data_IF_464094473375
#
_entry.id   IF_464094473375
#
_cell.length_a   1.000
_cell.length_b   1.000
_cell.length_c   1.000
_cell.angle_alpha   90.00
_cell.angle_beta   90.00
_cell.angle_gamma   90.00
#
_symmetry.space_group_name_H-M   'P 1'
#
loop_
_entity.id
_entity.type
_entity.pdbx_description
1 polymer ?
#
# COMPACT_ATOMS: atom_id res chain seq x y z
N UNK A 1 -0.64 -8.85 5.98
CA UNK A 1 -1.64 -9.70 5.78
C UNK A 1 -2.13 -11.09 5.35
N UNK A 2 -1.57 -11.26 4.06
CA UNK A 2 -1.30 -12.31 3.30
C UNK A 2 -2.68 -13.02 3.45
N UNK A 3 -3.98 -12.05 3.50
CA UNK A 3 -5.35 -12.49 3.16
C UNK A 3 -6.21 -12.90 1.62
N UNK A 4 -4.79 -12.45 0.69
CA UNK A 4 -4.91 -12.52 -1.17
C UNK A 4 -5.82 -11.79 -1.64
N UNK A 5 -5.86 -10.79 -0.82
CA UNK A 5 -6.62 -9.54 -1.26
C UNK A 5 -5.52 -8.77 -1.72
N UNK A 6 -6.28 -8.09 -2.91
CA UNK A 6 -5.76 -6.74 -3.66
C UNK A 6 -5.37 -5.51 -3.33
N UNK A 7 -6.07 -5.46 -2.09
CA UNK A 7 -5.95 -4.09 -1.09
C UNK A 7 -7.10 -3.86 -0.85
N UNK A 8 -7.05 -2.65 0.11
CA UNK A 8 -8.48 -1.89 0.56
C UNK A 8 -9.54 -1.33 -0.32
N UNK A 9 -10.60 -2.00 -0.14
CA UNK A 9 -11.79 -1.90 -1.14
C UNK A 9 -11.74 -2.47 -2.07
N UNK A 10 -12.07 -2.24 -3.99
CA UNK A 10 -12.35 -2.75 -4.69
C UNK A 10 -11.48 -4.15 -4.81
N UNK A 11 -11.79 -5.21 -4.32
CA UNK A 11 -11.42 -6.58 -5.05
C UNK A 11 -12.83 -7.78 -5.22
N UNK A 12 -12.05 -8.85 -5.56
CA UNK A 12 -13.45 -9.90 -5.74
C UNK A 12 -13.77 -10.77 -4.99
N UNK A 13 -13.06 -10.40 -3.72
CA UNK A 13 -13.06 -10.99 -2.65
C UNK A 13 -14.04 -10.15 -1.46
N UNK A 14 -14.94 -8.93 -2.00
CA UNK A 14 -15.71 -8.23 -1.13
C UNK A 14 -16.71 -9.41 -0.89
N UNK A 15 -17.13 -8.74 0.31
CA UNK A 15 -18.19 -9.37 0.68
C UNK A 15 -19.80 -9.04 -0.15
N UNK A 16 -20.53 -9.78 -0.79
CA UNK A 16 -21.57 -9.08 -1.73
C UNK A 16 -22.46 -8.84 -0.06
N UNK A 17 -23.06 -7.78 -0.04
CA UNK A 17 -24.58 -7.05 0.48
C UNK A 17 -24.56 -8.17 1.97
N UNK A 18 -23.38 -7.58 2.67
CA UNK A 18 -23.59 -8.26 4.55
C UNK A 18 -24.48 -7.43 5.36
N UNK A 19 -25.13 -8.54 5.68
CA UNK A 19 -26.05 -7.76 7.11
C UNK A 19 -25.03 -6.63 8.11
N UNK A 20 -25.95 -5.70 8.91
CA UNK A 20 -25.28 -5.00 9.68
C UNK A 20 -24.63 -5.86 10.80
N UNK A 21 -25.88 -6.90 11.07
CA UNK A 21 -25.44 -8.21 12.16
C UNK A 21 -24.20 -8.58 12.14
N UNK A 22 -24.05 -8.99 11.29
CA UNK A 22 -22.80 -9.43 10.12
C UNK A 22 -21.17 -8.66 10.31
N UNK A 23 -21.77 -7.55 10.22
CA UNK A 23 -20.49 -6.27 10.05
C UNK A 23 -20.03 -6.34 11.48
N UNK A 24 -21.58 -6.19 12.22
CA UNK A 24 -21.25 -5.77 13.93
C UNK A 24 -20.34 -6.79 14.28
N UNK A 25 -20.38 -8.17 14.15
CA UNK A 25 -19.71 -9.29 14.62
C UNK A 25 -18.19 -9.43 14.16
N UNK A 26 -18.01 -8.65 12.96
CA UNK A 26 -16.88 -8.98 12.47
C UNK A 26 -16.19 -7.81 12.88
N UNK A 27 -16.74 -6.88 12.93
CA UNK A 27 -15.88 -5.38 13.60
C UNK A 27 -15.33 -5.85 15.09
N UNK A 28 -16.02 -6.30 15.27
CA UNK A 28 -16.50 -6.67 17.42
C UNK A 28 -14.58 -7.48 17.93
N UNK A 29 -14.84 -8.79 16.89
CA UNK A 29 -13.16 -9.64 16.91
C UNK A 29 -12.05 -9.04 16.37
N UNK A 30 -11.10 -8.71 17.07
CA UNK A 30 -9.85 -8.71 16.14
C UNK A 30 -9.49 -10.04 15.38
N UNK A 31 -9.28 -10.27 14.12
CA UNK A 31 -8.99 -10.64 13.75
C UNK A 31 -8.20 -9.97 11.78
N UNK A 32 -7.45 -10.31 11.41
CA UNK A 32 -6.47 -10.05 10.40
C UNK A 32 -7.08 -9.41 9.07
N UNK A 33 -8.44 -9.94 8.71
CA UNK A 33 -9.79 -9.58 7.70
C UNK A 33 -10.26 -8.40 8.59
N UNK A 34 -10.25 -7.74 9.90
CA UNK A 34 -11.19 -6.86 10.78
C UNK A 34 -11.01 -5.72 9.41
N UNK A 35 -9.84 -5.20 9.13
CA UNK A 35 -9.40 -4.16 8.26
C UNK A 35 -10.70 -3.83 7.00
N UNK A 36 -10.55 -4.95 6.59
CA UNK A 36 -11.60 -5.21 5.37
C UNK A 36 -13.29 -5.22 5.72
N UNK A 37 -13.60 -5.24 7.21
CA UNK A 37 -15.02 -5.11 7.26
C UNK A 37 -15.40 -3.28 7.84
N UNK A 38 -14.04 -2.95 8.10
CA UNK A 38 -13.92 -1.72 8.42
C UNK A 38 -14.01 -0.94 7.37
N UNK A 39 -13.48 -1.14 5.83
CA UNK A 39 -13.83 -0.83 5.21
C UNK A 39 -15.26 -0.79 4.34
N UNK A 40 -15.81 -1.94 4.70
CA UNK A 40 -16.90 -2.47 4.16
C UNK A 40 -18.53 -1.79 5.34
N UNK A 41 -17.82 -1.49 6.37
CA UNK A 41 -19.05 -0.77 7.61
C UNK A 41 -18.87 0.45 7.14
N UNK A 42 -17.70 1.21 6.46
CA UNK A 42 -18.08 3.03 6.29
C UNK A 42 -19.07 2.74 5.10
N UNK A 43 -19.01 1.80 3.92
CA UNK A 43 -19.10 2.08 2.34
C UNK A 43 -20.49 1.06 2.76
N UNK A 44 -21.39 0.52 3.93
CA UNK A 44 -23.06 0.33 4.51
C UNK A 44 -23.80 1.46 4.87
N UNK A 45 -22.63 2.78 5.36
CA UNK A 45 -23.30 3.95 6.18
C UNK A 45 -22.99 3.76 7.53
N UNK A 46 -22.05 2.52 7.94
CA UNK A 46 -21.63 3.20 9.85
C UNK A 46 -20.58 4.03 9.91
N UNK A 47 -21.39 4.90 11.18
CA UNK A 47 -20.82 6.59 11.40
C UNK A 47 -19.56 5.69 12.11
N UNK A 48 -18.42 6.80 12.21
CA UNK A 48 -17.01 6.52 12.84
C UNK A 48 -17.47 6.46 14.03
N UNK A 49 -18.21 6.84 14.83
CA UNK A 49 -18.70 5.98 16.25
C UNK A 49 -19.27 5.12 16.80
N UNK A 50 -20.06 4.54 16.14
CA UNK A 50 -20.14 2.95 15.85
C UNK A 50 -19.14 2.46 15.49
N UNK A 51 -17.92 1.97 14.54
CA UNK A 51 -17.15 1.67 14.09
C UNK A 51 -16.27 2.09 15.45
N UNK A 52 -16.14 2.81 16.22
CA UNK A 52 -15.13 3.30 16.89
C UNK A 52 -15.57 2.36 18.24
N UNK A 53 -16.71 2.38 18.76
CA UNK A 53 -17.50 1.46 19.85
C UNK A 53 -17.28 -0.02 19.58
N UNK A 54 -17.06 -0.32 18.39
CA UNK A 54 -17.08 -1.88 18.38
C UNK A 54 -15.67 -2.49 18.01
N UNK A 55 -14.95 -1.18 17.79
CA UNK A 55 -13.54 -1.82 17.18
C UNK A 55 -12.95 -1.16 18.31
N UNK A 56 -12.76 -0.26 19.04
CA UNK A 56 -11.77 0.89 19.89
C UNK A 56 -10.63 1.32 19.05
N UNK A 57 -10.48 1.29 17.96
CA UNK A 57 -9.80 1.80 17.02
C UNK A 57 -9.91 3.33 17.44
N UNK A 58 -8.62 4.20 17.40
CA UNK A 58 -8.24 5.42 17.52
C UNK A 58 -9.05 6.41 16.39
N UNK A 59 -10.16 6.90 16.62
CA UNK A 59 -10.80 7.78 15.75
C UNK A 59 -10.17 8.29 14.82
N UNK A 60 -8.89 9.00 15.09
CA UNK A 60 -7.84 9.57 14.13
C UNK A 60 -7.92 8.28 13.07
N UNK A 61 -7.29 7.56 13.00
CA UNK A 61 -7.01 6.47 12.15
C UNK A 61 -8.49 5.89 11.63
N UNK A 62 -9.61 5.69 12.38
CA UNK A 62 -10.94 5.57 11.65
C UNK A 62 -11.09 7.03 10.51
N UNK A 63 -11.10 7.81 11.13
CA UNK A 63 -11.66 9.10 10.46
C UNK A 63 -10.88 8.65 8.74
N UNK A 64 -9.16 8.59 8.56
CA UNK A 64 -8.63 8.56 7.60
C UNK A 64 -9.16 7.03 6.51
N UNK A 65 -9.46 6.19 7.40
CA UNK A 65 -10.09 5.16 6.99
C UNK A 65 -11.41 5.30 6.18
N UNK A 66 -11.86 6.10 7.04
CA UNK A 66 -13.66 6.17 6.28
C UNK A 66 -13.26 7.51 5.02
N UNK A 67 -12.61 7.88 5.01
CA UNK A 67 -12.02 9.28 3.74
C UNK A 67 -11.92 7.97 2.64
N UNK A 68 -10.78 7.16 3.07
CA UNK A 68 -10.00 6.12 1.80
C UNK A 68 -11.60 5.37 1.39
N UNK A 69 -12.75 5.32 1.82
CA UNK A 69 -13.73 4.33 1.57
C UNK A 69 -14.28 5.37 0.96
N UNK A 70 -14.39 6.00 1.21
CA UNK A 70 -15.34 7.31 0.01
C UNK A 70 -15.08 7.54 -1.41
N UNK A 71 -13.58 7.50 -1.10
CA UNK A 71 -12.86 7.99 -2.33
C UNK A 71 -12.89 6.31 -3.56
N UNK A 72 -12.85 5.04 -2.47
CA UNK A 72 -12.87 3.59 -2.96
C UNK A 72 -14.76 4.03 -3.40
N UNK A 73 -15.56 4.19 -2.96
CA UNK A 73 -16.87 4.38 -3.63
C UNK A 73 -17.35 5.10 -4.92
N UNK A 74 -16.16 6.19 -5.10
CA UNK A 74 -16.08 6.55 -6.60
C UNK A 74 -14.76 6.41 -7.17
N UNK A 75 -14.59 5.08 -7.08
CA UNK A 75 -13.23 5.13 -7.56
C UNK A 75 -12.61 4.86 -9.45
N UNK A 76 -14.07 4.67 -9.67
CA UNK A 76 -14.29 5.20 -11.45
C UNK A 76 -14.42 6.51 -11.81
N UNK A 77 -15.03 7.77 -11.26
CA UNK A 77 -14.91 8.98 -11.39
C UNK A 77 -13.70 9.97 -10.92
N UNK A 78 -12.62 9.32 -10.20
CA UNK A 78 -11.44 10.01 -9.19
C UNK A 78 -10.62 10.00 -10.45
N UNK A 79 -10.37 11.21 -10.30
CA UNK A 79 -8.93 11.75 -11.16
C UNK A 79 -7.48 10.46 -11.00
N UNK A 80 -7.04 9.70 -11.96
CA UNK A 80 -6.08 9.03 -11.84
C UNK A 80 -4.96 9.70 -10.98
N UNK A 81 -4.46 10.52 -10.60
CA UNK A 81 -3.31 11.31 -10.24
C UNK A 81 -3.62 10.92 -8.80
N UNK A 82 -4.86 11.21 -8.48
CA UNK A 82 -5.79 11.29 -6.89
C UNK A 82 -5.51 9.94 -6.49
N UNK A 83 -6.24 9.19 -7.53
CA UNK A 83 -6.22 7.86 -6.99
C UNK A 83 -5.15 7.08 -6.44
N UNK A 84 -3.68 7.16 -8.00
CA UNK A 84 -2.89 6.98 -7.43
C UNK A 84 -1.98 7.38 -5.83
N UNK A 85 -2.18 8.92 -5.45
CA UNK A 85 -1.57 9.47 -4.77
C UNK A 85 -2.70 8.74 -3.39
N UNK A 86 -3.52 8.36 -3.41
CA UNK A 86 -4.55 7.33 -1.86
C UNK A 86 -4.01 6.20 -2.00
N UNK A 87 -3.66 5.28 -2.70
CA UNK A 87 -2.67 4.47 -2.97
C UNK A 87 -3.44 3.05 -3.62
N UNK A 88 -4.36 3.42 -3.96
CA UNK A 88 -5.31 2.57 -5.73
C UNK A 88 -4.07 2.10 -6.18
N UNK A 89 -4.19 0.41 -6.44
CA UNK A 89 -3.38 -0.13 -7.44
C UNK A 89 -4.17 0.27 -9.51
N UNK A 90 -3.48 -0.39 -9.48
CA UNK A 90 -3.57 0.48 -11.49
C UNK A 90 -5.19 -0.97 -11.60
N UNK A 91 -4.82 -1.74 -10.51
CA UNK A 91 -6.07 -3.29 -10.30
C UNK A 91 -7.14 -2.73 -10.08
N UNK A 92 -7.27 -2.19 -9.02
CA UNK A 92 -8.30 -1.71 -8.07
C UNK A 92 -8.77 -0.92 -9.53
N UNK A 93 -8.25 0.50 -9.76
CA UNK A 93 -9.13 1.41 -10.57
C UNK A 93 -9.55 1.04 -11.89
N UNK A 94 -8.71 -0.06 -12.50
CA UNK A 94 -9.34 -1.19 -13.79
C UNK A 94 -10.09 -1.96 -13.32
N UNK A 95 -10.17 -2.67 -12.18
CA UNK A 95 -11.89 -2.94 -11.79
C UNK A 95 -12.96 -1.89 -11.96
N UNK A 96 -12.50 -0.70 -11.40
CA UNK A 96 -13.70 0.07 -11.00
C UNK A 96 -14.11 0.97 -12.42
N UNK A 97 -13.37 1.23 -13.03
CA UNK A 97 -14.18 1.43 -14.25
C UNK A 97 -14.18 0.42 -15.67
N UNK A 98 -14.42 -0.50 -15.18
CA UNK A 98 -14.31 -1.98 -16.18
C UNK A 98 -13.63 -1.99 -17.38
N UNK A 99 -12.56 -1.92 -16.82
CA UNK A 99 -10.87 -1.75 -17.93
C UNK A 99 -9.87 -3.16 -17.47
N UNK A 100 -9.01 -2.59 -18.43
CA UNK A 100 -7.82 -3.52 -17.80
C UNK A 100 -6.44 -3.01 -17.30
N UNK A 101 -5.78 -3.73 -16.49
CA UNK A 101 -4.68 -2.90 -15.52
C UNK A 101 -3.75 -2.60 -16.13
N UNK A 102 -3.50 -3.35 -17.64
CA UNK A 102 -1.93 -2.32 -18.72
C UNK A 102 -3.09 -1.41 -19.06
N UNK A 103 -4.62 -1.29 -19.25
CA UNK A 103 -4.94 0.27 -19.98
C UNK A 103 -4.34 1.05 -18.85
N UNK A 104 -5.18 1.01 -17.42
CA UNK A 104 -4.69 2.35 -16.53
C UNK A 104 -3.11 2.05 -16.62
N UNK A 105 -2.37 1.07 -16.45
CA UNK A 105 -0.86 1.50 -16.54
C UNK A 105 -0.28 2.37 -17.41
N UNK A 106 -0.69 2.44 -18.57
CA UNK A 106 -0.33 3.13 -19.69
C UNK A 106 -1.11 4.36 -19.98
N UNK A 107 -2.01 4.61 -19.71
CA UNK A 107 -3.06 6.22 -19.11
C UNK A 107 -1.79 6.84 -18.37
N UNK A 108 -1.59 5.95 -17.16
CA UNK A 108 -0.58 6.57 -16.09
C UNK A 108 0.65 7.19 -16.89
N UNK A 109 1.23 6.47 -17.29
CA UNK A 109 2.63 6.35 -17.92
C UNK A 109 2.25 7.75 -18.85
N UNK A 110 1.37 7.65 -19.61
CA UNK A 110 1.15 9.20 -20.91
C UNK A 110 1.13 10.16 -19.96
N UNK A 111 0.28 10.33 -19.03
CA UNK A 111 -0.27 11.18 -18.12
C UNK A 111 0.99 11.72 -17.25
N UNK A 112 2.80 10.84 -17.55
CA UNK A 112 3.46 11.32 -16.75
C UNK A 112 3.10 11.27 -14.85
N UNK A 113 2.36 10.01 -14.90
CA UNK A 113 1.86 9.15 -13.38
C UNK A 113 2.94 8.49 -13.17
N UNK A 114 4.15 8.98 -12.23
CA UNK A 114 4.90 7.52 -12.22
C UNK A 114 5.55 8.15 -10.60
N UNK A 115 5.82 6.74 -9.88
CA UNK A 115 5.85 6.89 -8.47
C UNK A 115 7.38 7.55 -8.15
N UNK A 116 7.61 8.73 -7.02
CA UNK A 116 9.21 8.69 -6.51
C UNK A 116 9.55 7.95 -5.47
N UNK A 117 10.29 7.91 -5.08
CA UNK A 117 11.25 7.47 -3.77
C UNK A 117 11.63 8.20 -3.00
N UNK A 118 11.03 7.73 -1.78
CA UNK A 118 11.23 8.83 -0.54
C UNK A 118 12.45 8.29 0.79
N UNK A 119 13.42 9.00 1.19
CA UNK A 119 14.33 8.38 2.58
C UNK A 119 13.62 8.41 3.23
N UNK A 120 13.25 6.73 4.10
CA UNK A 120 12.77 6.74 5.21
C UNK A 120 14.07 7.46 6.33
N UNK A 121 13.31 8.69 7.15
CA UNK A 121 14.00 9.14 7.97
C UNK A 121 13.75 8.40 9.28
N UNK A 122 15.47 7.72 9.77
CA UNK A 122 15.43 6.91 11.08
C UNK A 122 15.61 7.51 12.19
N UNK A 123 15.39 9.05 12.09
CA UNK A 123 16.78 9.81 13.08
C UNK A 123 15.61 10.50 13.69
N UNK A 124 13.99 10.43 13.19
CA UNK A 124 13.33 11.45 13.98
C UNK A 124 13.63 13.09 13.55
N UNK A 125 14.11 13.27 12.63
CA UNK A 125 14.41 14.82 12.32
C UNK A 125 14.95 15.69 13.11
N UNK A 126 16.00 14.81 13.88
CA UNK A 126 17.34 14.73 14.72
C UNK A 126 18.54 15.11 14.06
N UNK A 127 18.75 14.03 13.25
CA UNK A 127 19.78 13.95 12.19
C UNK A 127 19.96 13.57 10.67
N UNK A 128 20.42 14.22 10.02
CA UNK A 128 20.57 13.83 8.14
C UNK A 128 20.34 12.06 8.28
N UNK A 129 19.73 11.23 8.06
CA UNK A 129 19.54 9.94 8.02
C UNK A 129 20.26 9.10 6.94
N UNK A 130 21.13 8.58 7.16
CA UNK A 130 22.28 8.30 6.56
C UNK A 130 21.62 6.15 5.60
N UNK A 131 20.42 6.25 6.34
CA UNK A 131 20.09 4.52 6.14
C UNK A 131 19.99 4.71 4.29
N UNK A 132 19.83 3.58 3.80
CA UNK A 132 19.79 2.93 2.52
C UNK A 132 18.07 2.70 1.93
N UNK A 133 17.06 3.20 3.12
CA UNK A 133 16.19 2.61 2.95
C UNK A 133 15.07 3.66 2.60
N UNK A 134 14.24 3.54 1.29
CA UNK A 134 13.09 3.99 0.21
C UNK A 134 12.07 3.26 0.74
N UNK A 135 10.95 4.23 0.28
CA UNK A 135 10.00 3.89 0.10
C UNK A 135 9.08 4.64 -1.43
N UNK A 136 8.35 3.87 -2.01
CA UNK A 136 7.73 4.14 -3.06
C UNK A 136 6.42 4.86 -2.89
N UNK A 137 6.46 6.24 -3.41
CA UNK A 137 5.10 6.94 -2.94
C UNK A 137 4.46 7.77 -4.13
N UNK A 138 3.53 8.29 -4.90
CA UNK A 138 3.38 8.51 -5.57
C UNK A 138 3.15 10.51 -5.49
N UNK A 139 3.64 11.13 -4.45
CA UNK A 139 3.49 12.18 -4.45
C UNK A 139 4.37 13.01 -5.18
N UNK A 140 4.88 13.99 -4.94
CA UNK A 140 5.35 15.04 -5.90
C UNK A 140 6.60 15.22 -5.89
N UNK A 141 7.47 14.60 -4.92
CA UNK A 141 8.91 14.68 -4.40
C UNK A 141 9.66 13.13 -4.52
N UNK A 142 11.11 13.26 -5.04
CA UNK A 142 11.46 12.55 -5.05
C UNK A 142 13.01 12.26 -4.99
N UNK A 143 13.71 11.58 -3.90
CA UNK A 143 14.63 11.94 -2.95
C UNK A 143 15.98 10.45 -3.49
N UNK A 144 15.24 9.76 -4.45
CA UNK A 144 16.34 8.96 -5.26
C UNK A 144 17.39 9.77 -6.16
N UNK A 145 18.90 9.69 -5.60
CA UNK A 145 19.83 10.20 -6.31
C UNK A 145 20.33 9.60 -7.31
N UNK A 146 20.58 9.93 -8.91
CA UNK A 146 20.61 9.13 -9.94
C UNK A 146 21.97 9.72 -10.07
N UNK A 147 22.71 7.89 -9.74
CA UNK A 147 24.61 8.28 -9.71
C UNK A 147 24.83 8.03 -11.00
N UNK A 148 24.30 7.63 -11.76
CA UNK A 148 24.53 7.26 -13.78
C UNK A 148 25.59 6.30 -13.52
N UNK A 149 25.47 5.45 -12.31
CA UNK A 149 25.99 4.01 -12.44
C UNK A 149 25.33 2.73 -13.08
N UNK A 150 25.82 1.63 -13.87
CA UNK A 150 24.62 0.55 -14.14
C UNK A 150 24.39 0.02 -12.57
N UNK A 151 23.29 -0.05 -12.59
CA UNK A 151 22.23 -0.30 -11.04
C UNK A 151 21.78 -1.80 -11.71
N UNK A 152 21.61 -2.90 -10.34
CA UNK A 152 21.09 -3.94 -10.61
C UNK A 152 20.01 -3.91 -8.95
N UNK A 153 18.66 -3.87 -9.90
CA UNK A 153 17.86 -4.61 -8.84
C UNK A 153 17.36 -5.95 -8.32
N UNK A 154 18.04 -6.03 -7.16
CA UNK A 154 17.39 -7.21 -6.36
C UNK A 154 16.80 -7.63 -5.66
N UNK A 155 15.93 -8.51 -6.19
CA UNK A 155 14.36 -8.82 -5.53
C UNK A 155 14.67 -9.75 -4.63
N UNK A 156 14.05 -9.46 -3.60
CA UNK A 156 13.86 -10.16 -2.04
C UNK A 156 12.78 -10.82 -1.85
N UNK A 157 12.92 -11.30 -0.55
CA UNK A 157 11.45 -12.28 -0.21
C UNK A 157 10.56 -11.13 0.38
N UNK A 158 11.15 -9.62 1.04
CA UNK A 158 10.34 -8.87 1.38
C UNK A 158 10.79 -8.65 2.83
N UNK A 159 10.37 -8.33 3.62
CA UNK A 159 10.08 -8.13 5.22
C UNK A 159 10.03 -9.54 5.76
N UNK A 160 10.91 -9.71 6.60
CA UNK A 160 11.17 -10.59 7.47
C UNK A 160 9.94 -10.44 8.52
N UNK A 161 9.42 -12.17 8.73
CA UNK A 161 8.49 -12.43 9.63
C UNK A 161 8.92 -12.32 10.88
N UNK A 162 8.46 -12.52 12.18
CA UNK A 162 8.42 -12.99 13.14
C UNK A 162 8.79 -14.48 12.91
N UNK A 163 10.07 -15.20 13.79
CA UNK A 163 10.37 -16.13 13.53
C UNK A 163 11.63 -16.64 12.04
N UNK A 164 11.10 -15.94 11.69
CA UNK A 164 12.27 -15.90 10.09
C UNK A 164 13.73 -15.52 10.41
N UNK A 165 14.94 -16.12 10.17
CA UNK A 165 15.83 -16.02 10.55
C UNK A 165 16.66 -15.20 9.25
N UNK A 166 17.83 -15.06 9.77
CA UNK A 166 18.93 -14.18 8.30
C UNK A 166 18.95 -15.03 7.30
N UNK A 167 18.84 -16.26 7.07
CA UNK A 167 18.73 -16.75 6.16
C UNK A 167 18.01 -16.66 4.68
N UNK A 168 17.08 -16.27 5.03
CA UNK A 168 16.35 -15.62 4.08
C UNK A 168 16.72 -14.38 3.33
N UNK A 169 17.57 -13.61 3.63
CA UNK A 169 18.31 -12.24 3.62
C UNK A 169 19.85 -12.79 2.91
N UNK A 170 20.22 -13.97 3.02
CA UNK A 170 21.50 -14.08 2.81
C UNK A 170 22.03 -14.66 1.62
N UNK A 171 20.90 -14.95 0.47
CA UNK A 171 21.54 -15.05 -0.84
C UNK A 171 21.29 -13.36 -1.37
N UNK A 172 20.78 -12.65 -1.06
CA UNK A 172 20.34 -11.82 -1.54
C UNK A 172 21.59 -10.35 -1.27
N UNK A 173 21.89 -11.02 0.39
CA UNK A 173 23.05 -9.60 0.94
C UNK A 173 24.35 -10.44 -0.30
N UNK A 174 24.87 -11.78 -0.31
CA UNK A 174 26.07 -11.76 -1.11
C UNK A 174 25.68 -11.47 -2.26
N UNK A 175 24.75 -11.55 -2.90
CA UNK A 175 24.13 -10.90 -4.70
C UNK A 175 24.95 -9.95 -4.46
N UNK A 176 24.07 -8.89 -3.65
CA UNK A 176 24.76 -7.54 -3.46
C UNK A 176 26.14 -7.19 -3.32
N UNK A 177 26.63 -7.89 -2.46
CA UNK A 177 28.23 -7.76 -2.55
C UNK A 177 29.30 -8.39 -3.96
N UNK A 178 28.45 -9.47 -4.31
CA UNK A 178 29.62 -9.59 -5.57
C UNK A 178 29.27 -8.55 -6.38
N UNK A 179 28.07 -8.42 -6.90
CA UNK A 179 27.65 -7.91 -7.80
C UNK A 179 28.23 -5.93 -7.45
N UNK A 180 28.63 -5.67 -6.23
CA UNK A 180 29.54 -4.19 -6.01
C UNK A 180 30.87 -4.35 -6.22
N UNK A 181 31.19 -5.59 -5.67
CA UNK A 181 32.94 -5.46 -6.23
C UNK A 181 33.27 -5.75 -7.82
N UNK A 182 31.57 -6.49 -8.53
CA UNK A 182 31.96 -6.00 -9.85
C UNK A 182 31.86 -4.06 -10.50
N UNK A 183 31.52 -3.62 -9.80
CA UNK A 183 31.14 -2.57 -9.91
C UNK A 183 30.02 -1.87 -10.40
N UNK A 184 29.24 -2.54 -10.04
CA UNK A 184 27.41 -2.38 -10.22
C UNK A 184 27.31 -1.44 -8.79
N UNK A 185 26.09 -0.56 -9.01
CA UNK A 185 25.40 -0.18 -7.81
C UNK A 185 24.09 -1.23 -7.57
N UNK A 186 23.79 -1.28 -6.18
CA UNK A 186 22.59 -2.41 -6.16
C UNK A 186 21.42 -1.69 -5.25
N UNK A 187 20.55 -2.44 -5.73
CA UNK A 187 19.06 -1.79 -5.37
C UNK A 187 18.44 -3.02 -4.42
#
# INVERSE_FOLDING_TARGET
LETGRWGWGFDAKAPQKPTAEEITRKLAVPTAERIFWIQTAFSSGFSLDEVHQLTQIDPWFLAQMRDLAKAGDRLDALDLREAKKLGFSDRQIALARGTTEESIRKERREQGIVPGYRLVDTCAAEFEAYTPYFYSTYGDENEARDTGRKKILILGGGPNRIGQGIEFDYCCVHASMALREMGYETI
#
